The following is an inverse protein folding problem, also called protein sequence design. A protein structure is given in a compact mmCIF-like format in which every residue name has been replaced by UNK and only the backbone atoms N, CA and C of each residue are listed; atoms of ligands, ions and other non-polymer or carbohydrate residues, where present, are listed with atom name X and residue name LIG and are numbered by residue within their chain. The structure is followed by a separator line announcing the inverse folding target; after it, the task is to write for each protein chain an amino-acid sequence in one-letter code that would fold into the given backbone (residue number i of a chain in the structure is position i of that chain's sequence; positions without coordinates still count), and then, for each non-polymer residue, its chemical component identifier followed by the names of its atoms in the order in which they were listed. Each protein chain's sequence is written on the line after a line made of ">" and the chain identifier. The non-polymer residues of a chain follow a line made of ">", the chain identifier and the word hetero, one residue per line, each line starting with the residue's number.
data_IF_328752069940
#
_entry.id   IF_328752069940
#
_cell.length_a   1.000
_cell.length_b   1.000
_cell.length_c   1.000
_cell.angle_alpha   90.00
_cell.angle_beta   90.00
_cell.angle_gamma   90.00
#
_symmetry.space_group_name_H-M   'P 1'
#
loop_
_entity.id
_entity.type
_entity.pdbx_description
1 polymer ?
#
# COMPACT_ATOMS: atom_id res chain seq x y z
N UNK A 1 1.76 10.96 15.99
CA UNK A 1 2.92 10.92 14.75
C UNK A 1 3.86 9.77 14.45
N UNK A 2 4.46 9.70 15.44
CA UNK A 2 5.53 8.35 15.54
C UNK A 2 4.42 7.23 15.12
N UNK A 3 3.32 6.68 16.08
CA UNK A 3 2.81 5.51 15.35
C UNK A 3 2.22 5.10 14.11
N UNK A 4 2.02 6.65 13.88
CA UNK A 4 1.60 6.58 11.82
C UNK A 4 2.66 6.00 11.27
N UNK A 5 3.87 7.06 11.55
CA UNK A 5 5.60 6.37 10.73
C UNK A 5 5.74 4.92 10.93
N UNK A 6 5.61 4.14 12.33
CA UNK A 6 5.68 2.90 12.38
C UNK A 6 5.27 2.21 11.22
N UNK A 7 3.90 2.45 11.89
CA UNK A 7 2.46 1.56 10.68
C UNK A 7 3.58 1.85 9.15
N UNK A 8 3.23 2.52 8.76
CA UNK A 8 3.37 3.30 7.13
C UNK A 8 4.62 2.71 6.64
N UNK A 9 6.15 2.62 7.34
CA UNK A 9 6.86 1.80 7.21
C UNK A 9 7.57 0.45 7.53
N UNK A 10 6.33 -0.24 8.33
CA UNK A 10 6.53 -1.89 8.44
C UNK A 10 5.70 -1.85 6.85
N UNK A 11 4.63 -1.50 6.40
CA UNK A 11 3.61 -1.99 4.94
C UNK A 11 4.59 -1.44 4.61
N UNK A 12 5.30 -0.16 3.95
CA UNK A 12 5.38 0.34 2.74
C UNK A 12 7.43 0.27 2.56
N UNK A 13 7.77 -0.09 3.45
CA UNK A 13 9.26 0.12 3.70
C UNK A 13 9.76 -1.42 3.77
N UNK A 14 11.23 -1.18 3.79
CA UNK A 14 11.88 -2.80 4.57
C UNK A 14 12.02 -3.12 6.28
N UNK A 15 11.41 -2.33 6.83
CA UNK A 15 11.12 -2.05 8.13
C UNK A 15 10.97 -0.52 8.70
N UNK A 16 10.31 -0.38 9.71
CA UNK A 16 10.52 0.83 10.64
C UNK A 16 11.66 0.51 11.52
N UNK A 17 12.32 1.71 11.86
CA UNK A 17 13.76 2.03 12.93
C UNK A 17 13.42 3.22 13.66
N UNK A 18 13.56 3.21 14.59
CA UNK A 18 13.42 3.58 15.92
C UNK A 18 14.79 3.79 16.76
N UNK A 19 15.77 4.65 16.69
CA UNK A 19 16.97 5.35 17.40
C UNK A 19 16.50 5.30 18.90
N UNK A 20 16.88 4.27 19.84
CA UNK A 20 16.67 4.41 21.11
C UNK A 20 17.96 5.28 21.88
N UNK A 21 18.40 6.59 22.08
CA UNK A 21 18.73 7.09 22.74
C UNK A 21 19.05 6.50 24.40
N UNK A 22 20.20 6.28 24.85
CA UNK A 22 20.19 5.23 26.06
C UNK A 22 21.66 6.07 26.58
N UNK A 23 21.55 6.45 28.10
CA UNK A 23 22.39 6.84 28.73
C UNK A 23 22.09 5.81 30.44
N UNK A 24 23.80 5.33 30.80
CA UNK A 24 24.06 4.71 31.87
C UNK A 24 22.66 3.96 32.09
N UNK A 25 22.19 2.80 31.25
CA UNK A 25 20.72 1.99 31.18
C UNK A 25 19.70 2.60 31.34
N UNK A 26 19.36 4.41 31.32
CA UNK A 26 18.12 4.75 31.28
C UNK A 26 17.80 5.43 29.78
N UNK A 27 16.63 4.85 29.32
CA UNK A 27 15.96 5.86 28.05
C UNK A 27 16.07 7.22 27.91
N UNK A 28 16.94 7.89 27.35
CA UNK A 28 16.50 9.26 27.12
C UNK A 28 15.26 9.46 26.34
N UNK A 29 15.58 9.49 25.03
CA UNK A 29 14.64 9.72 24.05
C UNK A 29 14.22 8.59 23.29
N UNK A 30 13.39 8.87 21.97
CA UNK A 30 13.16 7.91 21.18
C UNK A 30 13.01 8.84 19.77
N UNK A 31 13.98 8.63 18.93
CA UNK A 31 14.42 9.64 17.51
C UNK A 31 13.67 8.32 16.37
N UNK A 32 12.40 9.17 15.84
CA UNK A 32 12.27 8.07 14.17
C UNK A 32 13.71 8.77 13.47
N UNK A 33 14.11 7.23 12.68
CA UNK A 33 15.04 7.42 11.73
C UNK A 33 14.07 7.19 10.50
N UNK A 34 14.18 7.59 9.02
CA UNK A 34 13.89 7.22 8.16
C UNK A 34 14.94 6.50 7.15
N UNK A 35 13.70 5.67 7.16
CA UNK A 35 14.44 3.68 6.17
C UNK A 35 15.41 4.11 5.13
N UNK A 36 14.96 5.09 4.36
CA UNK A 36 15.81 4.93 3.47
C UNK A 36 17.03 5.86 3.73
N UNK A 37 17.63 6.47 4.99
CA UNK A 37 18.63 6.48 5.44
C UNK A 37 19.69 5.56 6.16
N UNK A 38 18.78 4.50 6.35
CA UNK A 38 19.46 3.47 6.48
C UNK A 38 20.09 2.17 6.01
N UNK A 39 21.27 2.02 6.47
CA UNK A 39 22.11 1.20 5.35
C UNK A 39 21.91 -0.19 6.13
N UNK A 40 21.91 -1.49 6.12
CA UNK A 40 21.56 -2.86 6.43
C UNK A 40 23.24 -3.18 6.26
N UNK A 41 24.27 -3.41 7.74
CA UNK A 41 25.36 -4.03 7.17
C UNK A 41 24.94 -5.46 7.96
N UNK A 42 25.54 -6.81 6.81
CA UNK A 42 25.47 -7.86 7.17
C UNK A 42 26.30 -8.54 6.85
N UNK A 43 27.20 -9.30 8.13
CA UNK A 43 28.22 -10.33 8.30
C UNK A 43 27.52 -11.67 6.91
N UNK A 44 28.64 -12.17 6.61
CA UNK A 44 28.55 -13.51 5.10
C UNK A 44 27.80 -14.51 6.00
N UNK A 45 28.27 -15.03 7.27
CA UNK A 45 28.28 -16.45 7.88
C UNK A 45 26.96 -16.74 8.20
N UNK A 46 26.44 -17.27 7.99
CA UNK A 46 25.14 -18.76 8.10
C UNK A 46 24.70 -18.63 9.14
N UNK A 47 25.80 -18.90 10.15
CA UNK A 47 25.37 -19.43 11.96
C UNK A 47 25.72 -18.23 12.28
N UNK A 48 26.69 -17.03 12.98
CA UNK A 48 26.23 -16.27 13.38
C UNK A 48 26.31 -15.10 12.65
N UNK A 49 25.04 -14.32 12.16
CA UNK A 49 24.62 -13.39 11.83
C UNK A 49 24.86 -12.27 12.48
N UNK A 50 25.31 -11.19 12.20
CA UNK A 50 26.32 -9.79 12.68
C UNK A 50 25.34 -8.86 11.88
N UNK A 51 24.48 -7.97 12.22
CA UNK A 51 24.07 -6.94 11.65
C UNK A 51 24.35 -5.72 12.72
N UNK A 52 24.41 -4.67 11.38
CA UNK A 52 25.17 -3.55 12.11
C UNK A 52 23.86 -2.50 11.10
N UNK A 53 23.49 -1.64 11.79
CA UNK A 53 22.99 -0.35 10.98
C UNK A 53 23.50 1.12 10.91
N UNK A 54 23.67 1.21 9.79
CA UNK A 54 24.44 2.76 9.54
C UNK A 54 23.57 3.53 9.18
N UNK A 55 23.78 4.81 9.98
CA UNK A 55 23.12 6.23 9.18
C UNK A 55 24.46 6.98 9.10
N UNK A 56 24.06 7.81 8.01
CA UNK A 56 24.81 8.82 7.12
C UNK A 56 26.30 8.57 7.17
N UNK A 57 26.66 6.89 7.08
CA UNK A 57 28.12 6.56 7.06
C UNK A 57 28.33 5.87 8.16
N UNK A 58 27.81 6.10 9.29
CA UNK A 58 28.19 5.81 11.33
C UNK A 58 27.80 4.66 11.73
N UNK A 59 28.45 3.56 11.78
CA UNK A 59 28.11 2.55 12.26
C UNK A 59 27.26 2.41 13.60
N UNK A 60 26.13 1.77 14.33
CA UNK A 60 25.64 1.98 15.22
C UNK A 60 24.95 0.30 15.12
N UNK A 61 25.34 -0.34 16.92
CA UNK A 61 24.47 -1.77 16.99
C UNK A 61 23.33 -1.92 16.95
N UNK A 62 22.63 -3.11 16.73
CA UNK A 62 21.34 -3.28 16.61
C UNK A 62 20.71 -3.00 18.06
N UNK A 63 20.83 -2.74 19.13
CA UNK A 63 19.95 -2.96 19.87
C UNK A 63 19.82 -1.78 20.42
N UNK A 64 20.92 -0.53 19.77
CA UNK A 64 20.50 1.08 19.70
C UNK A 64 18.83 1.60 19.49
N UNK A 65 18.37 0.34 18.54
CA UNK A 65 17.15 0.28 17.44
C UNK A 65 16.19 -0.73 17.61
N UNK A 66 15.22 0.01 18.04
CA UNK A 66 13.76 -0.69 18.20
C UNK A 66 13.29 -0.82 16.42
N UNK A 67 13.63 -2.42 16.24
CA UNK A 67 12.90 -2.52 14.72
C UNK A 67 11.80 -3.44 14.96
N UNK A 68 10.96 -2.80 13.49
CA UNK A 68 9.79 -3.56 13.26
C UNK A 68 9.75 -4.08 11.74
N UNK A 69 9.72 -5.10 11.72
CA UNK A 69 9.84 -6.04 10.11
C UNK A 69 9.16 -6.24 10.03
N UNK A 70 8.51 -6.70 8.48
CA UNK A 70 7.47 -7.50 8.18
C UNK A 70 8.29 -8.46 7.45
N UNK A 71 7.33 -9.91 7.88
CA UNK A 71 7.88 -10.95 7.09
C UNK A 71 9.68 -11.05 6.26
N UNK A 72 10.19 -10.78 7.69
CA UNK A 72 11.60 -10.71 7.68
C UNK A 72 12.45 -12.45 7.98
N UNK A 73 13.01 -12.91 6.54
CA UNK A 73 14.14 -14.26 6.16
C UNK A 73 15.13 -14.03 6.93
N UNK A 74 15.98 -12.86 7.56
CA UNK A 74 17.21 -12.36 8.29
C UNK A 74 17.23 -12.18 9.64
N UNK A 75 16.10 -11.57 10.03
CA UNK A 75 15.80 -11.25 11.46
C UNK A 75 16.65 -9.44 11.16
N UNK A 76 17.05 -8.95 10.05
CA UNK A 76 17.76 -8.06 9.85
C UNK A 76 16.72 -6.82 9.23
N UNK A 77 15.85 -7.22 7.56
CA UNK A 77 15.49 -6.79 6.98
C UNK A 77 13.96 -7.41 6.80
N UNK A 78 12.98 -6.36 6.55
CA UNK A 78 11.43 -7.10 6.20
C UNK A 78 11.55 -7.30 4.59
N UNK A 79 10.29 -7.80 4.24
CA UNK A 79 10.03 -7.35 2.80
C UNK A 79 8.67 -6.09 3.17
N UNK A 80 8.72 -5.26 1.94
CA UNK A 80 7.76 -3.96 1.97
C UNK A 80 6.50 -4.63 0.84
N UNK A 81 5.00 -4.43 1.06
CA UNK A 81 3.89 -4.93 0.36
C UNK A 81 4.44 -4.03 -1.00
N UNK A 82 5.15 -2.91 -1.03
CA UNK A 82 5.31 -2.90 -2.78
C UNK A 82 6.22 -3.47 -3.65
N UNK A 83 7.54 -4.16 -2.77
CA UNK A 83 7.85 -5.19 -3.16
C UNK A 83 7.47 -6.32 -3.62
N UNK A 84 5.97 -7.06 -3.11
CA UNK A 84 5.28 -7.88 -3.04
C UNK A 84 4.38 -7.92 -4.58
N UNK A 85 3.67 -6.37 -4.45
CA UNK A 85 3.08 -6.25 -5.89
C UNK A 85 3.63 -5.55 -6.51
N UNK A 86 4.87 -5.49 -6.94
CA UNK A 86 5.25 -4.28 -7.61
C UNK A 86 5.17 -4.38 -9.29
N UNK A 87 4.66 -5.72 -9.32
CA UNK A 87 4.60 -6.23 -10.94
C UNK A 87 2.84 -5.92 -11.39
N UNK A 88 1.93 -5.63 -10.03
CA UNK A 88 0.31 -5.42 -10.25
C UNK A 88 0.70 -3.59 -10.12
N UNK A 89 1.56 -2.88 -9.34
CA UNK A 89 1.29 -1.55 -9.21
C UNK A 89 2.04 -1.22 -10.79
N UNK A 90 3.42 -1.75 -11.32
CA UNK A 90 3.88 -1.15 -12.77
C UNK A 90 2.85 -1.53 -13.73
N UNK A 91 1.92 -2.60 -13.94
CA UNK A 91 0.52 -2.84 -14.86
C UNK A 91 -0.24 -1.65 -14.77
N UNK A 92 -0.62 -1.23 -13.09
CA UNK A 92 -1.85 -0.37 -13.19
C UNK A 92 -1.35 0.78 -13.66
N UNK A 93 0.11 1.23 -13.59
CA UNK A 93 0.91 2.77 -13.40
C UNK A 93 0.65 2.63 -15.26
N UNK A 94 1.24 1.92 -16.25
CA UNK A 94 1.40 1.41 -17.11
C UNK A 94 -0.44 1.33 -17.86
N UNK A 95 -1.23 1.25 -16.99
CA UNK A 95 -2.87 0.90 -17.71
C UNK A 95 -3.32 2.72 -17.69
N UNK A 96 -2.81 3.27 -16.50
CA UNK A 96 -3.73 4.71 -15.92
C UNK A 96 -2.65 5.51 -17.26
N UNK A 97 -0.73 5.46 -17.73
CA UNK A 97 -0.35 6.08 -18.88
C UNK A 97 -1.17 6.13 -19.93
N UNK A 98 -1.65 4.67 -20.67
CA UNK A 98 -2.51 4.04 -21.78
C UNK A 98 -3.67 4.96 -21.89
N UNK A 99 -4.52 5.00 -20.61
CA UNK A 99 -5.44 5.87 -20.84
C UNK A 99 -5.13 7.48 -20.59
N UNK A 100 -4.50 7.95 -19.64
CA UNK A 100 -3.54 9.17 -20.26
C UNK A 100 -3.60 9.67 -21.83
N UNK A 101 -2.90 8.49 -22.28
CA UNK A 101 -2.28 9.02 -23.75
C UNK A 101 -3.63 8.86 -24.73
N UNK A 102 -4.53 7.96 -24.40
CA UNK A 102 -6.45 8.06 -24.84
C UNK A 102 -6.63 9.60 -25.00
N UNK A 103 -7.28 9.63 -23.64
CA UNK A 103 -7.58 10.88 -23.46
C UNK A 103 -6.82 12.45 -23.89
N UNK A 104 -5.41 12.46 -23.67
CA UNK A 104 -4.56 13.57 -24.54
C UNK A 104 -4.98 13.46 -26.41
N UNK A 105 -5.58 12.53 -26.55
CA UNK A 105 -5.50 12.29 -27.83
C UNK A 105 -6.50 12.89 -28.21
N UNK A 106 -7.52 13.02 -27.51
CA UNK A 106 -9.35 13.27 -27.60
C UNK A 106 -10.07 12.20 -27.81
N UNK A 107 -9.75 10.76 -27.40
CA UNK A 107 -10.36 9.30 -27.38
C UNK A 107 -10.58 9.12 -28.87
N UNK A 108 -9.71 9.34 -29.51
CA UNK A 108 -9.95 9.18 -31.32
C UNK A 108 -9.76 7.36 -31.42
N UNK A 109 -10.96 6.81 -31.95
CA UNK A 109 -10.47 5.39 -32.58
C UNK A 109 -9.81 5.11 -34.07
N UNK A 110 -8.78 4.23 -33.44
CA UNK A 110 -7.98 3.71 -34.44
C UNK A 110 -8.39 3.17 -34.99
N UNK A 111 -8.23 3.75 -36.67
CA UNK A 111 -8.90 3.62 -37.85
C UNK A 111 -8.20 3.21 -38.79
N UNK A 112 -9.06 2.75 -40.24
CA UNK A 112 -8.43 2.33 -41.67
C UNK A 112 -8.98 3.70 -42.40
N UNK A 113 -7.93 4.24 -43.32
CA UNK A 113 -8.92 4.41 -44.57
C UNK A 113 -8.71 3.92 -45.43
N UNK A 114 -9.82 3.74 -46.36
CA UNK A 114 -9.86 2.78 -47.67
C UNK A 114 -10.51 3.59 -48.48
N UNK A 115 -9.14 3.89 -49.79
CA UNK A 115 -9.63 4.13 -51.16
C UNK A 115 -9.83 3.07 -51.69
N UNK A 116 -11.26 3.48 -52.48
CA UNK A 116 -11.69 2.87 -53.68
C UNK A 116 -10.86 2.50 -54.86
N UNK A 117 -9.99 3.63 -55.35
CA UNK A 117 -8.71 3.71 -56.05
C UNK A 117 -7.50 4.03 -55.27
N UNK A 118 -6.94 3.51 -56.67
CA UNK A 118 -4.92 3.78 -55.95
C UNK A 118 -4.58 5.36 -55.77
N UNK A 119 -4.39 6.02 -54.39
CA UNK A 119 -4.21 7.11 -54.41
C UNK A 119 -2.46 7.22 -54.74
N UNK A 120 -2.40 8.27 -55.65
CA UNK A 120 -1.00 8.92 -55.75
C UNK A 120 -0.13 9.44 -54.34
N UNK A 121 1.41 9.21 -54.71
CA UNK A 121 2.15 9.32 -53.73
C UNK A 121 1.67 10.79 -52.86
N UNK A 122 1.78 11.66 -53.79
CA UNK A 122 1.42 13.17 -53.59
C UNK A 122 0.04 13.28 -52.25
N UNK A 123 -0.70 12.40 -52.91
CA UNK A 123 -2.18 12.76 -52.29
C UNK A 123 -2.35 11.86 -50.78
N UNK A 124 -1.65 11.00 -51.17
CA UNK A 124 -1.66 9.80 -49.69
C UNK A 124 -0.72 10.40 -48.42
N UNK A 125 0.45 11.34 -49.04
CA UNK A 125 0.95 12.16 -48.12
C UNK A 125 -0.01 13.56 -47.51
N UNK A 126 -0.69 14.11 -48.38
CA UNK A 126 -1.77 15.14 -48.03
C UNK A 126 -2.99 14.63 -47.13
N UNK A 127 -2.97 13.12 -47.64
CA UNK A 127 -4.52 12.35 -46.37
C UNK A 127 -3.74 12.15 -45.28
N UNK A 128 -2.66 11.90 -45.07
CA UNK A 128 -1.81 11.20 -43.77
C UNK A 128 -1.87 12.53 -42.83
N UNK A 129 -0.91 14.02 -43.83
CA UNK A 129 -1.15 14.63 -43.02
C UNK A 129 -2.42 16.29 -42.24
N UNK A 130 -3.19 16.08 -43.29
CA UNK A 130 -4.62 15.63 -42.72
C UNK A 130 -5.20 15.27 -41.59
N UNK A 131 -5.03 13.82 -41.40
CA UNK A 131 -5.21 12.50 -40.49
C UNK A 131 -4.25 13.09 -39.05
N UNK A 132 -2.84 13.43 -39.59
CA UNK A 132 -2.34 13.81 -38.29
C UNK A 132 -2.38 15.11 -37.47
N UNK A 133 -3.08 16.11 -38.35
CA UNK A 133 -3.24 17.47 -37.58
C UNK A 133 -4.82 17.05 -36.82
N UNK A 134 -5.72 16.72 -37.39
CA UNK A 134 -7.21 16.04 -36.89
C UNK A 134 -6.82 15.25 -35.48
N UNK A 135 -5.63 13.87 -35.40
CA UNK A 135 -5.80 13.67 -34.14
C UNK A 135 -4.48 14.23 -33.19
N UNK A 136 -3.80 15.41 -33.76
CA UNK A 136 -2.83 16.21 -33.23
C UNK A 136 -3.16 17.29 -32.40
N UNK A 137 -4.85 17.72 -33.30
CA UNK A 137 -5.05 19.44 -32.80
C UNK A 137 -6.44 18.99 -32.38
N UNK A 138 -6.76 19.38 -30.87
CA UNK A 138 -7.99 19.23 -30.55
C UNK A 138 -8.98 20.32 -30.95
N UNK A 139 -8.81 21.26 -31.72
CA UNK A 139 -9.39 22.32 -32.67
C UNK A 139 -10.35 22.04 -33.68
N UNK A 140 -9.83 20.69 -34.60
CA UNK A 140 -10.57 20.56 -35.59
C UNK A 140 -11.34 19.09 -35.43
N UNK A 141 -12.75 19.53 -34.97
CA UNK A 141 -13.68 18.27 -34.84
C UNK A 141 -14.26 17.28 -36.23
N UNK A 142 -13.74 18.07 -37.04
CA UNK A 142 -14.47 17.81 -38.66
C UNK A 142 -13.25 17.11 -39.89
N UNK A 143 -13.26 15.81 -40.11
CA UNK A 143 -12.49 15.63 -41.21
C UNK A 143 -13.29 15.59 -42.51
N UNK A 144 -13.31 16.34 -43.72
CA UNK A 144 -13.71 16.06 -45.28
C UNK A 144 -13.36 15.38 -45.58
N UNK A 145 -13.69 14.26 -46.31
CA UNK A 145 -12.96 12.67 -46.88
C UNK A 145 -13.87 12.85 -47.99
N UNK A 146 -12.81 12.71 -48.95
CA UNK A 146 -12.98 13.02 -50.87
C UNK A 146 -14.06 11.75 -51.54
N UNK A 147 -14.68 11.43 -52.01
CA UNK A 147 -15.49 10.79 -52.48
C UNK A 147 -14.66 9.69 -53.44
N UNK A 148 -15.05 8.29 -52.27
CA UNK A 148 -14.32 7.25 -52.78
C UNK A 148 -13.13 6.83 -51.13
N UNK A 149 -13.27 7.51 -50.39
CA UNK A 149 -12.29 7.08 -49.04
C UNK A 149 -13.36 6.93 -47.78
N UNK A 150 -13.28 5.83 -47.73
CA UNK A 150 -14.37 5.55 -46.29
C UNK A 150 -13.49 5.47 -44.99
N UNK A 151 -13.59 5.83 -43.74
CA UNK A 151 -13.01 5.49 -42.65
C UNK A 151 -13.47 4.46 -41.77
N UNK A 152 -12.96 2.85 -41.81
CA UNK A 152 -13.64 2.13 -40.97
C UNK A 152 -12.51 2.20 -39.57
N UNK A 153 -13.78 1.89 -38.58
CA UNK A 153 -13.02 1.91 -37.39
C UNK A 153 -12.62 0.28 -36.79
N UNK A 154 -11.15 0.33 -36.06
CA UNK A 154 -10.75 -0.78 -36.01
C UNK A 154 -11.80 -0.93 -34.27
N UNK A 155 -11.63 -2.40 -34.59
CA UNK A 155 -12.14 -2.76 -33.43
C UNK A 155 -11.76 -2.34 -31.93
N UNK A 156 -12.33 -1.51 -31.31
CA UNK A 156 -11.45 -1.01 -30.16
C UNK A 156 -12.41 -1.14 -28.13
N UNK A 157 -13.77 -1.25 -28.56
CA UNK A 157 -14.76 -1.87 -27.71
C UNK A 157 -14.34 -3.03 -26.47
N UNK A 158 -13.74 -3.49 -27.38
CA UNK A 158 -13.28 -4.42 -26.46
C UNK A 158 -12.43 -4.27 -25.59
N UNK A 159 -10.99 -3.34 -25.74
CA UNK A 159 -10.18 -3.38 -25.22
C UNK A 159 -10.81 -2.25 -23.97
N UNK A 160 -11.44 -1.35 -24.23
CA UNK A 160 -11.96 -0.39 -23.43
C UNK A 160 -12.83 -1.10 -22.26
N UNK A 161 -13.74 -2.51 -22.30
CA UNK A 161 -13.87 -3.18 -21.28
C UNK A 161 -13.11 -3.83 -20.87
N UNK A 162 -12.05 -4.69 -21.21
CA UNK A 162 -10.76 -4.95 -20.84
C UNK A 162 -10.17 -4.13 -19.94
N UNK A 163 -9.80 -2.50 -19.93
CA UNK A 163 -8.92 -1.76 -18.69
C UNK A 163 -10.25 -1.66 -18.06
N UNK A 164 -11.16 -1.57 -17.90
CA UNK A 164 -12.09 -1.41 -16.41
C UNK A 164 -12.26 -2.65 -15.83
N UNK A 165 -12.35 -4.10 -16.32
CA UNK A 165 -12.19 -5.15 -16.05
C UNK A 165 -11.21 -5.44 -14.99
N UNK A 166 -9.74 -5.02 -15.83
CA UNK A 166 -8.38 -4.64 -15.18
C UNK A 166 -8.15 -4.03 -14.15
N UNK A 167 -8.88 -2.61 -14.18
CA UNK A 167 -8.73 -1.45 -12.98
C UNK A 167 -9.28 -2.45 -12.04
N UNK A 168 -10.55 -3.00 -12.01
CA UNK A 168 -11.23 -3.68 -10.74
C UNK A 168 -10.16 -4.77 -10.30
N UNK A 169 -9.39 -5.96 -10.99
CA UNK A 169 -9.07 -6.74 -10.80
C UNK A 169 -8.08 -6.25 -10.06
N UNK A 170 -7.08 -5.22 -10.43
CA UNK A 170 -5.72 -5.07 -9.23
C UNK A 170 -6.26 -4.04 -8.50
N UNK A 171 -7.63 -3.48 -8.28
CA UNK A 171 -7.98 -2.97 -7.31
C UNK A 171 -8.31 -4.02 -5.47
N UNK A 172 -8.70 -4.93 -6.74
CA UNK A 172 -9.08 -6.33 -5.55
C UNK A 172 -7.82 -6.84 -5.09
N UNK A 173 -6.68 -7.03 -6.18
CA UNK A 173 -5.16 -7.51 -5.94
C UNK A 173 -4.91 -6.45 -4.66
N UNK A 174 -4.43 -5.08 -5.21
CA UNK A 174 -4.43 -4.46 -3.84
C UNK A 174 -4.86 -4.48 -2.44
N UNK A 175 -6.29 -4.49 -2.19
CA UNK A 175 -7.14 -4.36 -1.32
C UNK A 175 -6.73 -6.62 -0.67
N UNK A 176 -6.44 -7.10 -1.30
CA UNK A 176 -5.94 -8.30 -0.79
C UNK A 176 -5.02 -8.46 -0.03
N UNK A 177 -3.24 -8.04 -0.83
CA UNK A 177 -2.31 -8.12 0.08
C UNK A 177 -2.26 -7.24 1.21
N UNK A 178 -2.98 -6.02 1.21
CA UNK A 178 -3.32 -5.30 2.08
C UNK A 178 -4.24 -5.87 3.45
N UNK A 179 -4.92 -7.12 2.71
CA UNK A 179 -6.09 -7.56 3.77
C UNK A 179 -7.16 -7.01 4.03
N UNK A 180 -7.33 -6.08 3.13
CA UNK A 180 -8.75 -5.24 3.49
C UNK A 180 -9.84 -5.79 2.85
N UNK A 181 -10.80 -6.21 3.46
CA UNK A 181 -12.07 -6.62 3.14
C UNK A 181 -13.52 -6.21 3.29
N UNK A 182 -14.84 -6.03 2.65
CA UNK A 182 -15.40 -5.33 3.06
C UNK A 182 -16.12 -5.05 4.57
N UNK A 183 -15.97 -6.07 4.76
CA UNK A 183 -16.44 -6.24 6.57
C UNK A 183 -15.16 -5.77 7.18
N UNK A 184 -15.46 -5.12 8.02
CA UNK A 184 -14.13 -4.26 9.12
C UNK A 184 -14.05 -5.01 10.21
N UNK A 185 -14.83 -6.12 10.32
CA UNK A 185 -14.52 -6.69 11.58
C UNK A 185 -12.66 -7.47 11.04
N UNK A 186 -12.97 -8.43 9.71
CA UNK A 186 -12.01 -9.10 9.50
C UNK A 186 -10.95 -7.99 9.07
N UNK A 187 -11.17 -6.95 8.68
CA UNK A 187 -9.97 -6.00 8.20
C UNK A 187 -9.12 -5.62 9.11
N UNK A 188 -9.86 -5.60 10.32
CA UNK A 188 -8.95 -5.35 11.72
C UNK A 188 -8.27 -6.57 12.30
N UNK A 189 -8.68 -7.72 12.20
CA UNK A 189 -8.25 -9.09 12.92
C UNK A 189 -7.27 -9.08 11.49
N UNK A 190 -7.39 -8.84 10.27
CA UNK A 190 -6.04 -9.46 9.30
C UNK A 190 -4.93 -8.43 8.89
N UNK A 191 -5.71 -7.35 8.57
CA UNK A 191 -5.05 -6.06 8.56
C UNK A 191 -4.36 -5.32 9.72
N UNK A 192 -5.17 -4.71 10.67
CA UNK A 192 -4.60 -3.87 11.79
C UNK A 192 -4.26 -4.68 12.89
N UNK A 193 -4.93 -5.96 13.28
CA UNK A 193 -3.88 -6.58 14.48
C UNK A 193 -2.67 -6.94 14.35
N UNK A 194 -1.92 -8.03 13.04
CA UNK A 194 -0.53 -7.95 12.73
C UNK A 194 0.23 -7.09 12.87
N UNK A 195 -0.33 -5.83 12.63
CA UNK A 195 1.16 -4.32 12.92
C UNK A 195 0.86 -3.93 14.56
N UNK A 196 -0.32 -3.98 15.07
CA UNK A 196 -0.34 -3.96 16.23
C UNK A 196 0.38 -4.85 17.38
N UNK A 197 0.28 -6.35 16.92
CA UNK A 197 1.28 -6.98 17.57
C UNK A 197 2.76 -7.18 17.13
N UNK A 198 3.22 -6.64 15.86
CA UNK A 198 4.38 -6.29 15.79
C UNK A 198 4.83 -5.28 16.27
N UNK A 199 4.26 -4.04 16.95
CA UNK A 199 5.07 -3.09 17.41
C UNK A 199 4.96 -3.21 18.81
N UNK A 200 3.77 -4.04 19.20
CA UNK A 200 3.66 -4.74 20.53
C UNK A 200 5.12 -5.58 20.98
N UNK A 201 5.45 -6.61 20.27
CA UNK A 201 6.54 -7.37 20.48
C UNK A 201 7.61 -6.78 20.20
N UNK A 202 8.20 -5.71 19.57
CA UNK A 202 9.17 -4.89 19.42
C UNK A 202 9.48 -3.92 20.74
N UNK A 203 8.36 -3.25 21.17
CA UNK A 203 8.56 -2.71 22.35
C UNK A 203 8.95 -3.79 23.54
N UNK A 204 8.12 -4.95 23.68
CA UNK A 204 8.74 -5.60 24.86
C UNK A 204 9.57 -6.31 24.65
N UNK A 205 10.10 -6.72 23.54
CA UNK A 205 11.56 -7.05 23.56
C UNK A 205 12.66 -6.16 23.70
N UNK A 206 12.53 -5.01 23.24
CA UNK A 206 13.78 -3.71 23.21
C UNK A 206 13.65 -2.81 25.00
N UNK A 207 12.43 -2.75 25.26
CA UNK A 207 12.12 -1.40 26.84
C UNK A 207 11.91 -2.30 27.95
N UNK A 208 11.70 -4.07 27.82
CA UNK A 208 11.99 -4.68 29.26
C UNK A 208 12.87 -5.25 29.30
N UNK A 209 13.47 -5.25 30.40
CA UNK A 209 14.49 -6.07 31.07
C UNK A 209 14.29 -7.88 31.13
N UNK A 210 14.96 -8.82 31.16
CA UNK A 210 14.61 -10.10 31.18
C UNK A 210 14.13 -10.14 32.93
N UNK A 211 13.98 -9.44 33.69
CA UNK A 211 13.86 -9.89 35.00
C UNK A 211 12.38 -9.51 35.05
N UNK A 212 11.72 -8.15 33.87
CA UNK A 212 10.48 -7.69 33.86
C UNK A 212 9.38 -8.38 33.07
N UNK A 213 10.74 -9.05 32.10
CA UNK A 213 9.08 -10.16 31.32
C UNK A 213 8.78 -11.12 32.13
N UNK A 214 7.42 -10.95 31.72
CA UNK A 214 6.53 -12.16 32.55
C UNK A 214 5.75 -11.28 33.73
N UNK A 215 6.09 -9.92 34.43
CA UNK A 215 5.59 -9.53 34.72
C UNK A 215 4.55 -8.16 34.40
N UNK A 216 5.69 -7.95 33.32
CA UNK A 216 5.11 -6.47 32.74
C UNK A 216 4.85 -6.85 31.40
N UNK A 217 4.59 -5.54 30.95
CA UNK A 217 4.00 -5.89 29.34
C UNK A 217 3.31 -4.51 28.62
N UNK A 218 3.99 -4.42 27.19
CA UNK A 218 3.48 -3.27 26.73
C UNK A 218 2.14 -3.57 25.99
N UNK A 219 0.86 -3.49 25.89
CA UNK A 219 -0.32 -3.61 24.84
C UNK A 219 -0.94 -2.03 24.64
N UNK A 220 -1.52 -2.40 22.87
CA UNK A 220 -2.40 -1.39 22.93
C UNK A 220 -4.07 -1.61 23.54
N UNK A 221 -4.44 -0.57 23.51
CA UNK A 221 -5.51 -0.80 24.19
C UNK A 221 -6.83 -1.03 23.00
N UNK A 222 -7.19 -1.90 22.50
CA UNK A 222 -7.76 -2.52 21.05
C UNK A 222 -9.18 -2.23 21.03
N UNK A 223 -9.66 -1.99 22.51
CA UNK A 223 -11.28 -2.72 22.70
C UNK A 223 -11.72 -1.43 21.84
N UNK A 224 -11.51 0.07 21.38
CA UNK A 224 -12.00 0.96 20.97
C UNK A 224 -11.72 0.56 18.96
N UNK A 225 -11.06 -1.11 18.66
CA UNK A 225 -10.89 -0.90 17.39
C UNK A 225 -11.96 -2.17 17.57
N UNK A 226 -11.94 -3.62 18.60
CA UNK A 226 -12.25 -4.40 17.97
C UNK A 226 -13.47 -4.19 18.40
N UNK A 227 -14.34 -3.23 19.00
CA UNK A 227 -15.59 -3.12 19.56
C UNK A 227 -16.95 -3.09 18.12
N UNK A 228 -17.69 -4.07 17.82
CA UNK A 228 -18.43 -4.44 17.07
C UNK A 228 -19.41 -2.79 17.12
N UNK A 229 -20.23 -3.19 16.37
CA UNK A 229 -21.09 -2.08 15.92
C UNK A 229 -21.64 -2.03 17.40
N UNK A 230 -22.05 -0.26 17.75
CA UNK A 230 -23.13 -0.10 18.89
C UNK A 230 -24.33 -1.31 19.56
N UNK A 231 -24.85 -1.60 18.83
CA UNK A 231 -26.03 -2.53 18.85
C UNK A 231 -25.27 -3.72 19.58
N UNK A 232 -24.64 -4.30 19.01
CA UNK A 232 -23.77 -5.78 19.00
C UNK A 232 -23.20 -5.79 20.66
N UNK A 233 -22.34 -4.53 20.96
CA UNK A 233 -21.70 -4.35 22.37
C UNK A 233 -22.47 -4.49 23.42
N UNK A 234 -24.22 -3.43 22.90
CA UNK A 234 -25.16 -2.99 24.35
C UNK A 234 -25.60 -4.46 24.47
N UNK A 235 -25.52 -5.42 22.92
CA UNK A 235 -26.43 -7.07 23.40
C UNK A 235 -25.10 -8.08 23.70
N UNK A 236 -24.15 -7.60 23.93
CA UNK A 236 -23.31 -8.43 24.45
C UNK A 236 -23.14 -7.90 25.85
N UNK A 237 -23.51 -6.85 26.64
CA UNK A 237 -23.30 -6.30 27.59
C UNK A 237 -24.69 -6.49 28.34
N UNK A 238 -25.43 -6.82 27.63
CA UNK A 238 -27.22 -6.99 28.30
C UNK A 238 -26.44 -8.96 28.39
N UNK A 239 -26.51 -9.57 27.46
CA UNK A 239 -25.80 -10.92 27.68
C UNK A 239 -25.36 -11.39 29.09
N UNK A 240 -23.99 -10.42 28.97
CA UNK A 240 -22.84 -10.06 30.31
C UNK A 240 -23.53 -10.18 31.59
N UNK A 241 -24.71 -9.08 31.34
CA UNK A 241 -24.86 -8.36 32.68
C UNK A 241 -26.03 -9.58 33.55
N UNK A 242 -27.19 -9.94 32.66
CA UNK A 242 -28.04 -11.62 32.16
C UNK A 242 -27.31 -12.39 33.30
N UNK A 243 -26.34 -13.19 32.85
CA UNK A 243 -25.51 -13.61 33.17
C UNK A 243 -24.62 -13.48 34.51
N UNK A 244 -24.57 -12.41 35.15
CA UNK A 244 -24.01 -12.03 36.48
C UNK A 244 -22.25 -11.87 35.85
N UNK A 245 -21.58 -12.02 34.62
CA UNK A 245 -20.59 -11.86 34.64
C UNK A 245 -19.95 -10.14 34.66
N UNK A 246 -20.51 -9.57 34.34
CA UNK A 246 -20.50 -7.79 34.52
C UNK A 246 -21.60 -7.14 35.30
N UNK A 247 -21.09 -6.15 36.16
CA UNK A 247 -21.99 -5.30 36.90
C UNK A 247 -22.50 -4.33 36.17
N UNK A 248 -23.11 -3.48 36.53
CA UNK A 248 -23.57 -2.49 35.93
C UNK A 248 -22.54 -1.37 35.90
N UNK A 249 -22.13 -0.96 37.11
CA UNK A 249 -21.05 0.19 37.12
C UNK A 249 -19.70 -0.41 36.14
N UNK A 250 -19.36 -1.54 36.05
CA UNK A 250 -17.96 -2.23 35.15
C UNK A 250 -18.67 -1.77 33.55
N UNK A 251 -19.74 -2.38 33.66
CA UNK A 251 -20.72 -1.73 32.17
C UNK A 251 -20.63 -0.19 31.57
N UNK A 252 -20.64 0.70 32.91
CA UNK A 252 -20.59 2.22 32.51
C UNK A 252 -19.22 2.56 32.78
N UNK A 253 -17.94 2.15 33.48
CA UNK A 253 -16.78 1.93 33.27
C UNK A 253 -16.02 1.99 31.85
N UNK A 254 -16.94 0.94 31.19
CA UNK A 254 -16.10 0.19 30.13
C UNK A 254 -16.63 1.62 28.65
N UNK A 255 -17.51 2.09 29.14
CA UNK A 255 -17.79 3.02 28.09
C UNK A 255 -17.85 4.34 28.41
N UNK A 256 -16.76 4.79 29.25
CA UNK A 256 -16.67 6.06 30.01
C UNK A 256 -17.31 7.10 30.62
N UNK A 257 -18.25 6.31 31.03
CA UNK A 257 -19.93 7.05 31.75
C UNK A 257 -20.02 6.79 33.22
#
# INVERSE_FOLDING_TARGET
>A
QLKKAMARDYLIEKGAYIYLEKSKNEFKSIRYVEPTQISIMKNYDPIFKDVKYEVNGKPYETFNFLTILRNTTDGATGKSIVDEISKSLETSFTTILYELGLVKKGGGKKGFLTATKKLGKDEMEKLKRAWKNYYGNNEENVIVLNDGIEFKEGANSSVELQINERKKTLKEDINDVFHISSNYDETVKDAVMPIISAIESALNKNFLLESEKGVFYFAFDTKKITRGSLKERYEAYKIASDTGWLGTNEIRAEEDY
#
